data_IF_425541973135
#
_entry.id   IF_425541973135
#
_cell.length_a   1.000
_cell.length_b   1.000
_cell.length_c   1.000
_cell.angle_alpha   90.00
_cell.angle_beta   90.00
_cell.angle_gamma   90.00
#
_symmetry.space_group_name_H-M   'P 1'
#
loop_
_entity.id
_entity.type
_entity.pdbx_description
1 polymer ?
#
# COMPACT_ATOMS: atom_id res chain seq x y z
N UNK A 1 78.33 42.21 42.33
CA UNK A 1 76.89 42.07 42.28
C UNK A 1 76.76 41.77 40.87
N UNK A 2 76.28 40.65 40.65
CA UNK A 2 75.81 39.89 39.51
C UNK A 2 74.79 39.15 40.12
N UNK A 3 74.05 40.22 38.55
CA UNK A 3 72.34 39.31 38.47
C UNK A 3 72.38 38.42 37.37
N UNK A 4 71.65 36.96 37.65
CA UNK A 4 71.43 36.17 37.03
C UNK A 4 70.40 36.14 35.65
N UNK A 5 70.72 36.17 34.52
CA UNK A 5 69.91 36.25 33.54
C UNK A 5 68.90 34.58 33.75
N UNK A 6 67.39 34.84 33.66
CA UNK A 6 67.02 33.96 34.08
C UNK A 6 66.50 33.26 32.13
N UNK A 7 67.14 32.08 31.32
CA UNK A 7 66.73 31.68 30.48
C UNK A 7 64.97 31.17 29.97
N UNK A 8 65.11 32.54 29.33
CA UNK A 8 63.33 32.23 28.47
C UNK A 8 63.40 30.98 27.25
N UNK A 9 63.38 29.82 28.03
CA UNK A 9 62.77 28.48 27.43
C UNK A 9 62.32 28.50 26.49
N UNK A 10 62.47 28.47 24.89
CA UNK A 10 61.79 28.53 23.84
C UNK A 10 60.96 28.16 23.76
N UNK A 11 59.65 28.80 23.14
CA UNK A 11 58.67 28.16 22.59
C UNK A 11 57.39 26.94 22.89
N UNK A 12 56.85 26.74 23.90
CA UNK A 12 55.84 26.32 23.70
C UNK A 12 54.36 26.78 24.46
N UNK A 13 53.81 27.37 23.61
CA UNK A 13 52.57 27.67 23.99
C UNK A 13 51.70 26.48 24.26
N UNK A 14 51.80 26.48 25.56
CA UNK A 14 50.67 24.93 25.51
C UNK A 14 49.39 24.73 24.59
N UNK A 15 48.48 26.12 25.18
CA UNK A 15 47.39 25.91 24.16
C UNK A 15 47.66 25.99 22.88
N UNK A 16 48.48 26.46 21.99
CA UNK A 16 48.87 26.05 20.46
C UNK A 16 49.04 24.73 20.16
N UNK A 17 49.75 24.06 21.52
CA UNK A 17 50.37 22.46 21.45
C UNK A 17 49.08 21.73 21.61
N UNK A 18 47.89 21.83 22.74
CA UNK A 18 46.52 21.19 22.63
C UNK A 18 45.67 21.50 21.15
N UNK A 19 45.70 22.80 20.82
CA UNK A 19 45.03 22.91 19.80
C UNK A 19 45.60 22.48 18.32
N UNK A 20 46.82 21.74 18.10
CA UNK A 20 47.50 21.23 17.35
C UNK A 20 46.87 19.86 17.27
N UNK A 21 46.85 19.34 18.45
CA UNK A 21 46.59 17.75 18.68
C UNK A 21 45.22 17.16 18.76
N UNK A 22 44.58 18.36 19.18
CA UNK A 22 43.23 18.36 18.79
C UNK A 22 42.81 17.84 17.26
N UNK A 23 43.25 18.81 16.42
CA UNK A 23 43.14 18.99 15.24
C UNK A 23 43.56 18.23 14.53
N UNK A 24 44.60 17.68 14.91
CA UNK A 24 45.32 16.14 14.42
C UNK A 24 44.43 15.13 14.22
N UNK A 25 43.50 14.58 15.85
CA UNK A 25 42.65 13.93 16.34
C UNK A 25 41.53 13.92 15.70
N UNK A 26 41.15 14.84 14.87
CA UNK A 26 39.95 15.43 14.37
C UNK A 26 40.23 14.51 12.53
N UNK A 27 41.01 15.01 12.11
CA UNK A 27 41.65 14.33 11.10
C UNK A 27 41.77 13.15 10.71
N UNK A 28 42.75 12.71 12.22
CA UNK A 28 42.56 11.20 12.24
C UNK A 28 40.80 10.62 12.39
N UNK A 29 40.24 10.96 12.83
CA UNK A 29 38.95 10.41 12.82
C UNK A 29 38.05 10.63 11.85
N UNK A 30 38.36 11.25 10.93
CA UNK A 30 37.54 11.64 9.82
C UNK A 30 38.34 11.07 8.88
N UNK A 31 39.08 10.57 8.71
CA UNK A 31 40.32 9.62 7.76
C UNK A 31 39.56 7.93 8.01
N UNK A 32 39.99 7.88 9.08
CA UNK A 32 38.78 6.36 9.91
C UNK A 32 37.70 6.40 9.27
N UNK A 33 37.06 7.50 9.25
CA UNK A 33 35.49 7.42 9.33
C UNK A 33 34.85 6.90 7.63
N UNK A 34 36.07 8.11 6.66
CA UNK A 34 36.12 7.92 5.07
C UNK A 34 36.71 6.40 4.47
N UNK A 35 37.87 6.24 5.74
CA UNK A 35 38.27 4.81 5.15
C UNK A 35 37.69 3.64 5.22
N UNK A 36 36.97 3.55 6.43
CA UNK A 36 36.08 2.29 6.72
C UNK A 36 34.48 2.16 5.55
N UNK A 37 34.92 2.93 4.99
CA UNK A 37 33.74 2.84 3.79
C UNK A 37 34.72 2.78 2.34
N UNK A 38 34.96 1.67 2.05
CA UNK A 38 35.58 1.01 0.84
C UNK A 38 34.56 0.05 -0.16
N UNK A 39 33.82 1.26 -0.51
CA UNK A 39 32.45 0.76 -1.73
C UNK A 39 31.24 0.15 -0.93
N UNK A 40 30.65 1.40 -0.02
CA UNK A 40 29.00 0.87 -0.81
C UNK A 40 28.59 0.99 -1.90
N UNK A 41 28.35 0.20 -2.59
CA UNK A 41 28.10 0.79 -4.58
C UNK A 41 27.22 1.62 -4.19
N UNK A 42 27.31 2.68 -4.26
CA UNK A 42 26.67 3.73 -4.95
C UNK A 42 26.00 3.50 -6.32
N UNK A 43 25.61 2.47 -6.79
CA UNK A 43 25.23 2.39 -8.53
C UNK A 43 23.74 0.69 -7.39
N UNK A 44 22.57 2.08 -7.87
CA UNK A 44 21.62 0.94 -7.56
C UNK A 44 22.04 -0.41 -8.88
N UNK A 45 22.27 -1.24 -7.94
CA UNK A 45 22.12 -2.78 -8.63
C UNK A 45 20.93 -2.78 -9.22
N UNK A 46 20.57 -2.84 -11.06
CA UNK A 46 19.42 -3.07 -11.06
C UNK A 46 19.14 -4.62 -10.42
N UNK A 47 18.25 -4.59 -9.36
CA UNK A 47 17.66 -6.23 -8.77
C UNK A 47 17.79 -6.86 -10.22
N UNK A 48 18.76 -7.69 -10.80
CA UNK A 48 17.83 -9.20 -11.76
C UNK A 48 16.81 -9.42 -10.98
N UNK A 49 15.70 -9.03 -11.16
CA UNK A 49 14.53 -9.30 -11.07
C UNK A 49 14.73 -10.35 -12.61
N UNK A 50 14.79 -11.45 -12.39
CA UNK A 50 14.56 -12.44 -13.49
C UNK A 50 13.12 -11.91 -13.53
N UNK A 51 12.85 -11.43 -14.79
CA UNK A 51 11.85 -11.48 -15.73
C UNK A 51 11.23 -13.02 -15.86
N UNK A 52 10.63 -13.49 -14.18
CA UNK A 52 9.60 -14.13 -14.69
C UNK A 52 8.55 -13.64 -15.49
N UNK A 53 8.92 -14.64 -16.49
CA UNK A 53 8.40 -13.96 -17.80
C UNK A 53 6.65 -14.58 -17.38
N UNK A 54 6.13 -13.44 -17.42
CA UNK A 54 5.00 -13.85 -16.99
C UNK A 54 4.29 -14.40 -17.88
N UNK A 55 3.85 -15.50 -17.90
CA UNK A 55 3.21 -16.45 -19.20
C UNK A 55 1.74 -16.74 -18.55
N UNK A 56 0.87 -16.16 -18.96
CA UNK A 56 -0.13 -16.22 -18.86
C UNK A 56 -0.69 -17.96 -19.05
N UNK A 57 -0.82 -18.20 -18.23
CA UNK A 57 -1.24 -19.82 -17.58
C UNK A 57 -3.14 -19.35 -18.01
N UNK A 58 -3.41 -19.48 -19.28
CA UNK A 58 -4.72 -19.18 -19.68
C UNK A 58 -5.24 -20.70 -19.03
N UNK A 59 -6.04 -20.87 -18.22
CA UNK A 59 -7.21 -22.20 -17.53
C UNK A 59 -8.17 -22.08 -18.41
N UNK A 60 -8.59 -22.57 -19.60
CA UNK A 60 -9.62 -22.53 -20.11
C UNK A 60 -10.82 -23.12 -19.72
N UNK A 61 -12.02 -22.82 -18.24
CA UNK A 61 -12.68 -23.40 -17.53
C UNK A 61 -13.79 -23.89 -17.92
N UNK A 62 -13.87 -25.39 -18.63
CA UNK A 62 -15.50 -25.64 -19.79
C UNK A 62 -16.79 -25.43 -18.42
N UNK A 63 -17.64 -25.24 -19.20
CA UNK A 63 -19.17 -25.04 -17.94
C UNK A 63 -19.14 -26.39 -17.61
N UNK A 64 -19.08 -26.53 -15.96
CA UNK A 64 -19.59 -27.70 -15.38
C UNK A 64 -20.76 -28.52 -15.31
N UNK A 65 -21.96 -27.06 -15.58
CA UNK A 65 -23.38 -27.31 -16.05
C UNK A 65 -23.61 -26.36 -16.92
N UNK A 66 -24.94 -26.67 -17.53
CA UNK A 66 -26.08 -25.84 -17.85
C UNK A 66 -26.86 -26.52 -17.88
N UNK A 67 -28.01 -25.48 -17.08
CA UNK A 67 -29.63 -25.65 -17.20
C UNK A 67 -30.42 -25.30 -17.99
N UNK A 68 -30.90 -26.29 -18.48
CA UNK A 68 -32.09 -25.50 -19.44
C UNK A 68 -33.18 -25.78 -19.42
N UNK A 69 -33.89 -24.61 -19.28
CA UNK A 69 -34.91 -24.29 -18.91
C UNK A 69 -36.29 -25.04 -19.25
N UNK A 70 -37.45 -25.38 -18.96
CA UNK A 70 -38.68 -26.18 -19.99
C UNK A 70 -39.06 -25.14 -20.74
N UNK A 71 -39.34 -25.53 -22.06
CA UNK A 71 -39.73 -24.64 -22.93
C UNK A 71 -41.10 -23.62 -22.19
N UNK A 72 -40.62 -22.44 -22.88
CA UNK A 72 -41.93 -21.62 -22.44
C UNK A 72 -43.49 -21.54 -21.87
N UNK A 73 -43.61 -22.18 -23.13
CA UNK A 73 -45.45 -22.45 -23.47
C UNK A 73 -45.43 -23.84 -21.85
N UNK A 74 -44.75 -24.58 -21.69
CA UNK A 74 -44.52 -25.23 -20.58
C UNK A 74 -43.86 -24.95 -18.79
N UNK A 75 -43.61 -23.60 -18.99
CA UNK A 75 -43.37 -23.28 -17.69
C UNK A 75 -44.76 -22.40 -17.35
N UNK A 76 -44.79 -22.23 -15.96
CA UNK A 76 -45.97 -22.33 -15.13
C UNK A 76 -46.30 -20.43 -15.12
N UNK A 77 -47.84 -20.38 -15.93
CA UNK A 77 -48.53 -18.61 -15.97
C UNK A 77 -48.35 -18.20 -14.70
N UNK A 78 -47.79 -17.63 -14.55
CA UNK A 78 -48.45 -16.54 -13.42
C UNK A 78 -49.31 -15.89 -13.76
N UNK A 79 -50.95 -16.14 -13.29
CA UNK A 79 -51.83 -14.89 -13.49
C UNK A 79 -51.18 -13.55 -13.00
N UNK A 80 -51.00 -13.06 -13.80
CA UNK A 80 -50.52 -11.60 -13.04
C UNK A 80 -52.04 -10.82 -13.05
N UNK A 81 -52.21 -10.38 -11.69
CA UNK A 81 -53.53 -9.11 -11.19
C UNK A 81 -53.02 -7.88 -12.12
N UNK A 82 -54.03 -7.56 -12.91
CA UNK A 82 -53.78 -5.96 -12.83
C UNK A 82 -53.34 -5.29 -11.95
N UNK A 83 -51.72 -4.82 -11.71
CA UNK A 83 -51.50 -3.91 -11.72
C UNK A 83 -50.89 -2.96 -12.10
N UNK A 84 -50.89 -1.85 -11.07
CA UNK A 84 -50.58 -0.45 -11.44
C UNK A 84 -49.55 -0.52 -12.15
N UNK A 85 -48.69 -0.07 -13.14
CA UNK A 85 -47.42 0.09 -13.26
C UNK A 85 -46.73 0.92 -12.50
N UNK A 86 -45.96 0.56 -11.83
CA UNK A 86 -45.20 1.03 -10.92
C UNK A 86 -43.58 0.77 -11.22
N UNK A 87 -42.69 1.82 -11.53
CA UNK A 87 -41.41 1.32 -11.09
C UNK A 87 -41.01 1.05 -10.25
N UNK A 88 -40.26 -0.34 -10.05
CA UNK A 88 -39.50 -0.61 -8.94
C UNK A 88 -38.88 0.35 -8.21
N UNK A 89 -38.76 0.36 -7.16
CA UNK A 89 -37.58 1.26 -6.34
C UNK A 89 -36.21 0.55 -6.96
N UNK A 90 -35.29 1.56 -7.56
CA UNK A 90 -33.94 1.25 -7.84
C UNK A 90 -33.43 0.75 -7.13
N UNK A 91 -33.25 0.34 -5.81
CA UNK A 91 -32.96 -0.04 -4.92
C UNK A 91 -34.24 -0.85 -4.18
N UNK A 92 -34.46 -1.70 -4.38
CA UNK A 92 -35.74 -2.60 -3.77
C UNK A 92 -34.90 -3.52 -2.49
N UNK A 93 -35.47 -2.85 -1.22
CA UNK A 93 -35.08 -3.29 -0.28
C UNK A 93 -35.21 -5.13 -0.28
N UNK A 94 -34.09 -6.00 -0.81
CA UNK A 94 -34.04 -7.40 -0.80
C UNK A 94 -34.22 -7.93 0.36
N UNK A 95 -35.57 -8.15 0.75
CA UNK A 95 -36.34 -9.04 2.15
C UNK A 95 -35.24 -10.11 2.32
N UNK A 96 -33.85 -9.96 2.18
CA UNK A 96 -32.70 -10.96 3.29
C UNK A 96 -33.01 -11.04 4.45
N UNK A 97 -33.89 -11.55 4.83
CA UNK A 97 -34.35 -12.30 6.44
C UNK A 97 -33.08 -12.21 6.52
N UNK A 98 -32.74 -11.72 7.60
CA UNK A 98 -30.95 -11.54 8.13
C UNK A 98 -31.28 -12.93 8.87
N UNK A 99 -30.89 -14.42 8.48
CA UNK A 99 -31.05 -15.44 8.89
C UNK A 99 -30.80 -15.28 10.31
N UNK A 100 -31.87 -15.33 11.04
CA UNK A 100 -31.29 -14.78 12.88
C UNK A 100 -30.54 -15.91 13.06
N UNK A 101 -29.40 -15.91 13.57
CA UNK A 101 -28.61 -17.16 13.78
C UNK A 101 -27.40 -16.24 12.42
N UNK A 102 -26.40 -15.97 13.43
CA UNK A 102 -24.76 -16.14 12.70
C UNK A 102 -24.75 -17.85 12.70
N UNK A 103 -24.79 -18.27 11.85
CA UNK A 103 -24.20 -19.69 11.38
C UNK A 103 -22.81 -19.17 10.79
N UNK A 104 -22.12 -19.88 11.07
CA UNK A 104 -20.22 -19.93 10.49
C UNK A 104 -20.96 -20.32 8.88
N UNK A 105 -20.04 -19.49 8.41
CA UNK A 105 -19.92 -20.12 6.49
C UNK A 105 -18.98 -21.28 6.47
N UNK A 106 -19.73 -21.80 5.80
CA UNK A 106 -18.87 -22.86 5.66
C UNK A 106 -17.34 -23.27 5.07
N UNK A 107 -17.67 -21.96 4.26
CA UNK A 107 -16.56 -21.75 2.70
C UNK A 107 -15.68 -20.13 3.34
N UNK A 108 -15.59 -20.50 4.75
CA UNK A 108 -14.52 -19.52 5.52
C UNK A 108 -12.90 -20.07 4.69
N UNK A 109 -12.05 -19.22 3.47
CA UNK A 109 -10.99 -19.35 3.06
C UNK A 109 -10.07 -19.04 4.33
N UNK A 110 -9.78 -19.81 5.26
CA UNK A 110 -8.72 -20.09 6.05
C UNK A 110 -7.43 -19.86 5.34
N UNK A 111 -7.43 -20.68 4.77
CA UNK A 111 -6.01 -21.19 4.00
C UNK A 111 -4.98 -20.34 3.20
N UNK A 112 -6.05 -19.68 2.04
CA UNK A 112 -5.51 -18.87 0.89
C UNK A 112 -4.79 -17.26 1.59
N UNK A 113 -5.37 -16.90 2.67
CA UNK A 113 -5.18 -15.61 3.47
C UNK A 113 -3.71 -15.62 3.89
N UNK A 114 -3.30 -16.72 4.33
CA UNK A 114 -2.13 -16.84 5.18
C UNK A 114 -0.74 -16.69 4.05
N UNK A 115 -1.20 -17.16 3.06
CA UNK A 115 -0.24 -17.05 1.77
C UNK A 115 -0.19 -16.01 1.15
N UNK A 116 -1.38 -15.23 0.79
CA UNK A 116 -1.47 -13.96 0.12
C UNK A 116 -1.01 -12.93 1.39
N UNK A 117 -1.70 -12.85 2.29
CA UNK A 117 -0.59 -11.90 3.22
C UNK A 117 0.74 -11.96 3.49
N UNK A 118 1.31 -13.11 3.06
CA UNK A 118 2.76 -12.81 3.05
C UNK A 118 4.34 -11.93 2.43
N UNK A 119 2.85 -10.63 2.12
CA UNK A 119 3.94 -9.43 1.16
C UNK A 119 3.11 -8.41 1.46
N UNK A 120 2.19 -8.06 2.58
CA UNK A 120 1.54 -6.91 2.88
C UNK A 120 3.40 -6.60 3.82
N UNK A 121 4.02 -6.27 2.36
CA UNK A 121 4.92 -4.63 2.71
C UNK A 121 3.73 -3.72 3.66
N UNK A 122 4.72 -2.63 4.15
CA UNK A 122 4.39 -1.56 5.21
C UNK A 122 4.44 -0.52 3.44
N UNK A 123 3.70 -0.74 2.51
CA UNK A 123 3.77 0.41 1.84
C UNK A 123 3.03 1.38 2.05
N UNK A 124 3.25 2.06 1.13
CA UNK A 124 2.47 3.36 1.21
C UNK A 124 0.53 3.23 0.94
N UNK A 125 -0.52 3.14 2.31
CA UNK A 125 -1.60 3.17 2.22
C UNK A 125 -2.62 4.70 2.01
N UNK A 126 -3.60 4.52 2.01
CA UNK A 126 -4.23 5.77 2.03
C UNK A 126 -5.80 5.06 2.58
N UNK A 127 -6.42 6.43 3.44
CA UNK A 127 -8.26 5.93 4.04
C UNK A 127 -8.81 5.87 2.70
N UNK A 128 -8.55 6.34 1.84
CA UNK A 128 -9.83 6.76 0.46
C UNK A 128 -10.36 7.57 0.84
N UNK A 129 -11.79 7.90 0.22
CA UNK A 129 -12.90 8.52 0.44
C UNK A 129 -13.79 7.97 1.24
N UNK A 130 -13.83 8.88 2.79
CA UNK A 130 -14.64 8.06 3.63
C UNK A 130 -16.64 8.00 3.54
N UNK A 131 -17.25 7.19 3.97
CA UNK A 131 -18.70 7.89 3.82
C UNK A 131 -19.56 7.93 5.46
N UNK A 132 -19.93 9.76 5.22
CA UNK A 132 -20.23 10.25 4.68
C UNK A 132 -18.56 11.12 3.92
N UNK A 133 -18.32 11.00 2.68
CA UNK A 133 -17.45 11.87 2.74
C UNK A 133 -17.20 12.39 0.80
N UNK A 134 -18.77 12.47 0.03
CA UNK A 134 -18.74 13.20 -0.64
C UNK A 134 -20.41 14.10 -0.54
N UNK A 135 -20.39 15.17 -1.77
CA UNK A 135 -21.61 15.88 -1.78
C UNK A 135 -22.84 14.92 -1.31
N UNK A 136 -22.82 13.61 -2.31
CA UNK A 136 -23.82 12.35 -1.77
C UNK A 136 -23.78 11.69 -0.46
N UNK A 137 -24.40 11.67 0.48
CA UNK A 137 -25.21 10.46 1.24
C UNK A 137 -25.25 9.36 0.35
N UNK A 138 -25.09 9.12 -0.42
CA UNK A 138 -25.68 8.32 -1.24
C UNK A 138 -25.43 6.82 -0.60
N UNK A 139 -26.14 6.05 -0.59
CA UNK A 139 -26.06 4.69 -0.34
C UNK A 139 -26.58 3.30 -0.99
N UNK A 140 -26.11 2.17 -1.50
CA UNK A 140 -24.46 2.02 -1.20
C UNK A 140 -23.46 3.03 -1.59
N UNK A 141 -22.54 3.23 -1.08
CA UNK A 141 -21.43 3.88 -1.57
C UNK A 141 -20.81 2.93 -2.48
N UNK A 142 -20.62 3.69 -3.87
CA UNK A 142 -20.13 3.01 -5.63
C UNK A 142 -18.96 3.36 -5.79
N UNK A 143 -17.84 2.86 -4.82
CA UNK A 143 -16.33 3.24 -4.61
C UNK A 143 -16.04 2.31 -5.93
N UNK A 144 -15.40 3.21 -6.65
CA UNK A 144 -14.05 2.32 -7.81
C UNK A 144 -13.58 3.21 -7.71
N UNK A 145 -11.83 2.59 -8.06
CA UNK A 145 -10.53 3.41 -8.64
C UNK A 145 -9.90 2.55 -9.43
N UNK A 146 -9.01 3.44 -10.12
CA UNK A 146 -7.44 3.28 -10.83
C UNK A 146 -6.18 3.21 -10.64
N UNK A 147 -5.51 2.62 -10.61
CA UNK A 147 -4.21 2.22 -10.65
C UNK A 147 -3.24 3.07 -11.42
N UNK A 148 -3.02 4.37 -11.25
CA UNK A 148 -1.71 5.10 -12.20
C UNK A 148 -0.30 5.18 -11.81
N UNK A 149 0.60 5.85 -12.71
CA UNK A 149 1.85 5.51 -12.04
C UNK A 149 2.25 6.35 -11.04
N UNK A 150 2.14 7.47 -10.73
CA UNK A 150 2.64 7.97 -9.61
C UNK A 150 0.95 8.46 -8.69
N UNK A 151 0.15 7.68 -9.08
CA UNK A 151 -1.21 8.32 -8.23
C UNK A 151 -2.52 7.30 -8.23
N UNK A 152 -3.25 7.27 -7.24
CA UNK A 152 -4.53 6.28 -7.10
C UNK A 152 -5.12 7.33 -7.11
N UNK A 153 -6.53 6.75 -8.15
CA UNK A 153 -7.70 7.68 -8.55
C UNK A 153 -8.98 6.93 -8.11
N UNK A 154 -9.90 7.67 -6.72
CA UNK A 154 -10.87 6.76 -6.46
C UNK A 154 -11.67 8.05 -6.45
N UNK A 155 -13.17 7.34 -7.29
CA UNK A 155 -14.36 7.45 -7.36
C UNK A 155 -15.45 7.02 -6.08
N UNK A 156 -16.43 7.86 -5.46
CA UNK A 156 -17.51 7.28 -4.78
C UNK A 156 -18.55 8.50 -5.44
N UNK A 157 -19.28 7.34 -6.24
CA UNK A 157 -20.83 8.06 -6.57
C UNK A 157 -20.54 9.99 -7.50
N UNK A 158 -20.71 11.14 -6.68
CA UNK A 158 -19.98 11.74 -7.46
C UNK A 158 -19.20 12.63 -6.65
N UNK A 159 -18.44 12.13 -6.36
CA UNK A 159 -17.16 12.83 -5.58
C UNK A 159 -15.44 11.81 -5.95
N UNK A 160 -14.31 12.43 -6.50
CA UNK A 160 -13.58 11.83 -6.94
C UNK A 160 -12.41 12.43 -5.98
N UNK A 161 -11.30 11.33 -5.58
CA UNK A 161 -10.26 12.21 -5.20
C UNK A 161 -9.07 11.06 -5.50
N UNK A 162 -7.65 12.00 -5.49
CA UNK A 162 -6.62 11.61 -6.17
C UNK A 162 -5.25 11.42 -5.09
N UNK A 163 -4.78 10.14 -4.65
CA UNK A 163 -4.21 9.72 -3.63
C UNK A 163 -2.35 10.31 -4.35
N UNK A 164 -1.78 10.28 -4.15
CA UNK A 164 -0.31 10.02 -4.33
C UNK A 164 0.51 8.80 -3.95
N UNK A 165 1.42 8.41 -4.54
CA UNK A 165 2.36 7.19 -4.36
C UNK A 165 3.41 7.48 -3.75
N UNK A 166 3.77 8.91 -3.16
CA UNK A 166 5.24 8.82 -2.85
C UNK A 166 5.59 9.19 -1.30
#
# INVERSE_FOLDING_TARGET
>A
MKKKSTSQSAFFNLRVLIASVLCLFGVFVALIGFGLYPGAPLLAQPSQQQTQQWQPHWVVVHSSHNDVSAPLREMATWPLPPAREHEAPENPKTGIVRASGSRPDTVVQNRLMNNLLGNIIPGLNFDGIPFPGVDCNCAPPDTDGYVGLTQYVQIVNVGYQVFDKA
#
